data_IF_445080082193
#
_entry.id   IF_445080082193
#
_cell.length_a   1.000
_cell.length_b   1.000
_cell.length_c   1.000
_cell.angle_alpha   90.00
_cell.angle_beta   90.00
_cell.angle_gamma   90.00
#
_symmetry.space_group_name_H-M   'P 1'
#
loop_
_entity.id
_entity.type
_entity.pdbx_description
1 polymer ?
#
# COMPACT_ATOMS: atom_id res chain seq x y z
N UNK A 1 -9.01 10.23 -1.73
CA UNK A 1 -9.29 10.48 -0.56
C UNK A 1 -10.42 9.27 0.16
N UNK A 2 -9.94 7.62 0.21
CA UNK A 2 -10.95 7.10 0.52
C UNK A 2 -11.00 6.45 1.63
N UNK A 3 -9.74 6.29 2.66
CA UNK A 3 -9.38 5.56 3.84
C UNK A 3 -9.88 6.31 5.19
N UNK A 4 -9.64 7.87 4.76
CA UNK A 4 -9.96 8.29 6.24
C UNK A 4 -10.92 8.18 7.07
N UNK A 5 -11.92 8.54 6.53
CA UNK A 5 -13.76 8.89 7.23
C UNK A 5 -13.85 7.51 7.65
N UNK A 6 -13.91 6.22 7.02
CA UNK A 6 -13.73 4.69 7.84
C UNK A 6 -13.28 4.51 8.69
N UNK A 7 -11.84 5.01 8.84
CA UNK A 7 -11.02 5.19 9.75
C UNK A 7 -11.42 5.75 11.16
N UNK A 8 -11.58 7.12 10.59
CA UNK A 8 -11.88 8.14 12.01
C UNK A 8 -13.51 7.71 13.09
N UNK A 9 -14.26 7.29 11.88
CA UNK A 9 -15.58 6.40 12.33
C UNK A 9 -15.41 5.57 13.35
N UNK A 10 -14.32 4.75 12.81
CA UNK A 10 -14.18 3.30 13.71
C UNK A 10 -14.07 3.63 15.21
N UNK A 11 -12.34 4.78 15.44
CA UNK A 11 -11.70 4.59 16.46
C UNK A 11 -12.36 5.90 17.26
N UNK A 12 -13.38 6.77 16.57
CA UNK A 12 -14.38 7.60 17.79
C UNK A 12 -12.92 8.91 18.26
N UNK A 13 -12.29 9.44 17.36
CA UNK A 13 -11.45 10.49 17.64
C UNK A 13 -11.82 11.61 16.92
N UNK A 14 -11.68 12.94 17.66
CA UNK A 14 -12.14 13.88 16.71
C UNK A 14 -10.64 14.65 16.33
N UNK A 15 -10.65 14.72 14.94
CA UNK A 15 -9.37 14.95 13.97
C UNK A 15 -9.64 16.01 13.44
N UNK A 16 -8.75 16.97 13.30
CA UNK A 16 -7.96 18.11 12.13
C UNK A 16 -7.42 17.47 11.36
N UNK A 17 -7.99 17.51 9.78
CA UNK A 17 -7.11 16.88 9.07
C UNK A 17 -6.36 18.13 8.38
N UNK A 18 -5.27 18.35 8.64
CA UNK A 18 -4.38 19.51 8.08
C UNK A 18 -3.26 19.05 6.96
N UNK A 19 -3.79 19.83 5.92
CA UNK A 19 -2.76 19.56 4.57
C UNK A 19 -1.44 19.96 5.21
N UNK A 20 -0.40 18.67 4.93
CA UNK A 20 0.76 19.68 4.62
C UNK A 20 1.07 19.91 3.04
N UNK A 21 2.41 20.97 3.35
CA UNK A 21 2.54 21.65 2.15
C UNK A 21 3.99 20.58 1.31
N UNK A 22 4.47 19.86 2.42
CA UNK A 22 5.57 18.76 2.24
C UNK A 22 5.20 17.90 1.12
N UNK A 23 5.63 17.82 -0.01
CA UNK A 23 5.54 16.99 -1.29
C UNK A 23 6.58 15.75 -0.60
N UNK A 24 7.70 15.99 0.20
CA UNK A 24 8.34 14.90 1.37
C UNK A 24 7.89 14.16 1.95
N UNK A 25 8.12 12.58 1.81
CA UNK A 25 7.34 11.87 2.95
C UNK A 25 8.28 11.63 4.10
N UNK A 26 9.82 11.92 4.24
CA UNK A 26 10.78 12.49 5.07
C UNK A 26 12.45 11.73 4.20
N UNK A 27 13.15 12.47 5.22
CA UNK A 27 14.58 11.74 4.86
C UNK A 27 15.62 12.91 5.83
N UNK A 28 16.02 11.23 5.93
CA UNK A 28 16.94 11.85 7.59
C UNK A 28 18.09 12.71 7.60
N UNK A 29 18.31 13.97 8.15
CA UNK A 29 19.15 14.30 7.65
C UNK A 29 20.52 14.68 8.76
N UNK A 30 21.50 15.12 8.42
CA UNK A 30 22.94 14.43 8.75
C UNK A 30 22.43 14.99 10.54
N UNK A 31 22.54 15.83 10.91
CA UNK A 31 22.11 15.48 12.82
C UNK A 31 21.12 14.48 13.04
N UNK A 32 20.70 13.53 12.23
CA UNK A 32 19.88 12.52 12.79
C UNK A 32 18.58 12.70 13.05
N UNK A 33 17.80 13.94 13.14
CA UNK A 33 16.41 14.42 12.29
C UNK A 33 15.93 14.09 11.17
N UNK A 34 14.56 13.82 11.17
CA UNK A 34 14.04 13.61 10.34
C UNK A 34 12.96 15.16 9.54
N UNK A 35 12.74 14.92 8.22
CA UNK A 35 12.24 16.23 7.43
C UNK A 35 10.93 15.67 6.75
N UNK A 36 10.27 16.28 6.62
CA UNK A 36 8.76 16.76 5.67
C UNK A 36 7.75 15.70 6.85
N UNK A 37 7.14 14.85 6.19
CA UNK A 37 5.74 14.12 7.20
C UNK A 37 6.33 13.38 8.20
N UNK A 38 7.61 12.41 8.40
CA UNK A 38 8.40 12.45 9.43
C UNK A 38 8.78 13.20 10.42
N UNK A 39 9.37 14.42 9.92
CA UNK A 39 9.45 15.55 10.62
C UNK A 39 8.26 15.84 11.72
N UNK A 40 7.23 16.18 11.11
CA UNK A 40 6.01 16.24 11.41
C UNK A 40 5.76 15.52 12.81
N UNK A 41 5.79 14.36 12.62
CA UNK A 41 5.34 13.16 13.37
C UNK A 41 6.43 13.44 14.57
N UNK A 42 7.79 13.44 14.39
CA UNK A 42 8.92 13.01 15.54
C UNK A 42 8.92 14.21 15.66
N UNK A 43 8.16 15.54 15.48
CA UNK A 43 8.38 17.26 16.08
C UNK A 43 7.23 17.12 16.83
N UNK A 44 5.72 16.17 17.13
CA UNK A 44 4.96 16.28 17.59
C UNK A 44 3.92 17.46 17.09
N UNK A 45 4.71 17.91 15.77
CA UNK A 45 3.50 18.63 15.02
C UNK A 45 2.16 17.90 14.31
N UNK A 46 2.33 16.45 14.13
CA UNK A 46 1.13 15.89 13.56
C UNK A 46 1.12 14.32 14.46
N UNK A 47 0.16 14.38 15.29
CA UNK A 47 -0.51 13.04 16.05
C UNK A 47 0.22 11.86 15.26
N UNK A 48 -0.89 12.17 13.93
CA UNK A 48 -0.95 10.07 13.47
C UNK A 48 -0.72 10.79 11.59
N UNK A 49 -0.32 10.35 11.09
CA UNK A 49 -0.16 10.22 9.93
C UNK A 49 -0.88 9.10 8.88
N UNK A 50 -1.81 9.10 8.10
CA UNK A 50 -2.04 8.30 7.01
C UNK A 50 -1.83 8.34 5.80
N UNK A 51 -0.46 7.85 5.35
CA UNK A 51 -0.30 7.75 3.98
C UNK A 51 0.58 6.64 3.35
N UNK A 52 0.16 6.26 1.69
CA UNK A 52 1.47 5.23 1.51
C UNK A 52 2.78 5.82 1.62
N UNK A 53 3.25 4.77 2.61
CA UNK A 53 4.74 5.04 3.03
C UNK A 53 5.52 3.90 3.37
N UNK A 54 6.52 3.65 2.76
CA UNK A 54 7.31 2.94 2.75
C UNK A 54 8.00 2.09 4.08
N UNK A 55 7.76 1.27 5.34
CA UNK A 55 8.35 1.33 6.37
C UNK A 55 9.87 0.49 6.46
N UNK A 56 11.26 1.43 6.15
CA UNK A 56 12.16 1.06 6.46
C UNK A 56 12.95 0.52 7.41
N UNK A 57 13.83 -0.02 7.70
CA UNK A 57 14.68 -0.55 8.95
C UNK A 57 14.87 0.72 9.84
N UNK A 58 15.48 2.51 8.65
CA UNK A 58 15.77 3.55 9.50
C UNK A 58 14.75 4.52 9.73
N UNK A 59 13.40 4.37 9.77
CA UNK A 59 12.35 4.69 9.92
C UNK A 59 11.77 3.96 11.15
N UNK A 60 11.93 2.87 10.98
CA UNK A 60 11.44 1.97 12.32
C UNK A 60 12.10 2.67 13.88
N UNK A 61 13.37 2.75 13.97
CA UNK A 61 14.33 3.11 14.88
C UNK A 61 13.59 4.18 15.36
N UNK A 62 12.71 4.99 14.83
CA UNK A 62 12.27 6.41 15.27
C UNK A 62 11.00 6.51 15.57
N UNK A 63 9.95 5.86 14.90
CA UNK A 63 8.67 6.00 14.56
C UNK A 63 8.26 4.61 15.19
N UNK A 64 7.01 4.64 15.70
CA UNK A 64 6.11 3.32 15.51
C UNK A 64 5.02 3.79 14.39
N UNK A 65 5.22 2.27 13.50
CA UNK A 65 4.24 2.05 12.87
C UNK A 65 3.27 0.70 13.23
N UNK A 66 1.55 1.04 12.45
CA UNK A 66 0.89 -0.09 12.96
C UNK A 66 1.13 -1.44 12.01
N UNK A 67 0.23 -2.27 11.83
CA UNK A 67 0.58 -3.53 11.39
C UNK A 67 0.45 -2.99 9.77
N UNK A 68 1.09 -3.45 8.82
CA UNK A 68 0.96 -3.09 7.56
C UNK A 68 -0.57 -3.65 6.70
N UNK A 69 -1.24 -2.48 6.18
CA UNK A 69 -2.40 -2.49 5.86
C UNK A 69 -2.61 -2.66 4.39
N UNK A 70 -1.36 -2.34 3.95
CA UNK A 70 -1.21 -2.60 1.97
C UNK A 70 0.41 -2.83 1.94
N UNK A 71 0.46 -4.25 1.13
CA UNK A 71 1.73 -4.49 0.15
C UNK A 71 1.84 -3.96 -1.00
N UNK A 72 2.81 -2.98 -1.67
CA UNK A 72 3.09 -2.70 -2.74
C UNK A 72 4.09 -3.35 -3.14
N UNK A 73 3.85 -4.23 -5.06
CA UNK A 73 5.24 -5.07 -5.08
C UNK A 73 5.36 -4.03 -5.94
N UNK A 74 7.11 -4.27 -5.93
CA UNK A 74 7.56 -2.99 -7.05
C UNK A 74 7.33 -3.73 -8.56
N UNK A 75 7.32 -3.11 -9.33
CA UNK A 75 6.75 -3.82 -10.96
C UNK A 75 7.57 -2.56 -12.41
N UNK A 76 8.57 -3.20 -12.87
CA UNK A 76 9.18 -2.06 -14.03
C UNK A 76 7.95 -1.68 -15.28
N UNK A 77 7.77 -0.32 -14.94
CA UNK A 77 7.16 0.39 -16.38
C UNK A 77 8.03 0.39 -17.86
N UNK A 78 7.79 -0.15 -18.66
CA UNK A 78 8.30 -0.28 -20.10
C UNK A 78 7.52 1.04 -20.46
N UNK A 79 7.95 2.09 -21.26
CA UNK A 79 7.42 2.84 -22.87
C UNK A 79 7.02 1.53 -23.58
N UNK A 80 6.20 1.50 -24.45
CA UNK A 80 6.15 0.86 -26.17
C UNK A 80 6.24 2.13 -27.17
N UNK A 81 7.12 1.98 -27.90
CA UNK A 81 6.97 2.60 -29.23
C UNK A 81 5.74 2.41 -29.67
N UNK A 82 6.10 3.41 -30.86
CA UNK A 82 4.33 3.69 -32.00
C UNK A 82 4.79 2.07 -32.80
N UNK A 83 5.29 1.01 -32.74
CA UNK A 83 5.35 -0.04 -33.11
C UNK A 83 5.62 -1.53 -32.58
N UNK A 84 4.99 -0.72 -31.03
CA UNK A 84 4.74 -1.72 -30.02
C UNK A 84 6.13 -2.36 -29.12
N UNK A 85 7.22 -1.76 -29.44
CA UNK A 85 8.90 -2.46 -29.21
C UNK A 85 8.40 -1.52 -27.27
N UNK A 86 9.09 -2.15 -26.71
CA UNK A 86 9.44 -1.75 -25.05
C UNK A 86 10.60 -0.73 -25.37
N UNK A 87 10.40 0.31 -24.73
CA UNK A 87 11.26 0.97 -24.76
C UNK A 87 11.60 1.53 -23.08
N UNK A 88 13.10 0.78 -22.69
CA UNK A 88 13.01 1.47 -20.85
C UNK A 88 13.01 2.46 -21.27
N UNK A 89 11.76 3.33 -20.58
CA UNK A 89 11.81 5.22 -19.90
C UNK A 89 12.01 5.38 -18.34
N UNK A 90 11.43 4.14 -18.12
CA UNK A 90 11.55 4.24 -16.34
C UNK A 90 11.23 2.79 -15.57
N UNK A 91 11.23 3.38 -14.25
CA UNK A 91 10.30 2.28 -12.84
C UNK A 91 9.04 3.34 -12.59
N UNK A 92 7.96 2.59 -12.79
CA UNK A 92 6.64 2.90 -11.88
C UNK A 92 6.30 1.92 -10.99
N UNK A 93 6.51 2.21 -9.22
CA UNK A 93 5.41 1.59 -8.94
C UNK A 93 4.19 1.85 -8.78
N UNK A 94 3.98 0.51 -9.75
CA UNK A 94 2.29 -0.34 -9.52
C UNK A 94 1.66 -0.32 -8.43
N UNK A 95 0.66 -0.17 -7.67
CA UNK A 95 0.05 -0.41 -6.32
C UNK A 95 -1.01 -1.13 -6.72
N UNK A 96 -0.23 -2.88 -6.54
CA UNK A 96 -1.54 -4.35 -6.23
C UNK A 96 -2.07 -4.19 -5.28
N UNK A 97 -3.42 -3.72 -5.05
CA UNK A 97 -3.76 -4.01 -3.44
C UNK A 97 -4.49 -5.07 -3.12
N UNK A 98 -3.32 -5.79 -2.61
CA UNK A 98 -4.02 -6.93 -1.82
C UNK A 98 -4.04 -6.24 -0.33
N UNK A 99 -5.71 -6.41 0.11
CA UNK A 99 -5.88 -5.86 1.09
C UNK A 99 -5.86 -7.79 2.03
N UNK A 100 -4.39 -7.49 2.57
CA UNK A 100 -4.48 -8.98 3.41
C UNK A 100 -5.02 -8.29 4.85
N UNK A 101 -6.54 -9.36 4.72
CA UNK A 101 -7.09 -9.20 6.13
C UNK A 101 -6.50 -10.55 7.13
N UNK A 102 -5.47 -10.69 7.32
CA UNK A 102 -5.04 -11.67 7.85
C UNK A 102 -5.03 -11.41 9.62
N UNK A 103 -5.52 -10.53 10.06
CA UNK A 103 -5.31 -10.58 11.61
C UNK A 103 -6.73 -9.50 12.09
N UNK A 104 -7.83 -9.85 11.83
CA UNK A 104 -8.99 -9.38 12.24
C UNK A 104 -9.19 -10.69 13.12
N UNK A 105 -8.25 -10.43 14.31
CA UNK A 105 -9.07 -11.51 15.21
C UNK A 105 -9.99 -10.65 16.34
N UNK A 106 -11.46 -10.68 16.19
CA UNK A 106 -12.18 -9.50 16.08
C UNK A 106 -12.37 -10.33 17.72
N UNK A 107 -12.66 -9.69 18.76
CA UNK A 107 -13.12 -10.14 19.93
C UNK A 107 -14.56 -11.00 20.05
N UNK A 108 -14.43 -11.80 19.38
CA UNK A 108 -16.01 -12.32 19.53
C UNK A 108 -16.64 -13.53 20.56
N UNK A 109 -16.06 -12.79 21.68
CA UNK A 109 -16.39 -13.35 23.12
C UNK A 109 -17.70 -13.01 22.99
N UNK A 110 -18.42 -11.95 22.98
CA UNK A 110 -19.61 -11.44 23.40
C UNK A 110 -20.64 -11.42 22.53
N UNK A 111 -20.99 -11.70 21.75
CA UNK A 111 -21.95 -11.50 20.58
C UNK A 111 -22.54 -13.05 20.52
N UNK A 112 -23.74 -12.86 20.37
CA UNK A 112 -25.31 -13.74 20.13
C UNK A 112 -24.62 -14.83 18.66
N UNK A 113 -25.34 -15.80 18.84
CA UNK A 113 -24.92 -16.61 18.09
C UNK A 113 -25.58 -16.23 16.42
N UNK A 114 -26.69 -15.49 16.45
CA UNK A 114 -26.97 -14.88 14.94
C UNK A 114 -26.52 -13.58 14.30
N UNK A 115 -25.68 -13.21 15.29
CA UNK A 115 -24.73 -12.09 14.89
C UNK A 115 -22.96 -12.10 14.32
N UNK A 116 -23.20 -13.86 15.37
CA UNK A 116 -21.94 -14.31 14.18
C UNK A 116 -21.64 -15.08 13.28
N UNK A 117 -22.46 -15.54 12.94
CA UNK A 117 -23.53 -16.21 11.60
C UNK A 117 -23.47 -15.05 10.39
N UNK A 118 -24.13 -14.03 10.75
CA UNK A 118 -24.29 -13.02 9.62
C UNK A 118 -22.57 -12.64 9.49
N UNK A 119 -22.10 -12.87 10.31
CA UNK A 119 -20.40 -11.74 9.72
C UNK A 119 -19.89 -12.72 9.04
N UNK A 120 -19.82 -14.25 9.85
CA UNK A 120 -18.85 -15.37 8.55
C UNK A 120 -19.26 -15.21 7.98
N UNK A 121 -20.81 -15.09 6.73
CA UNK A 121 -21.14 -14.54 5.86
C UNK A 121 -20.76 -13.59 5.22
N UNK A 122 -20.96 -12.49 5.83
CA UNK A 122 -20.01 -11.40 5.50
C UNK A 122 -18.86 -11.70 5.01
N UNK A 123 -17.67 -12.15 5.95
CA UNK A 123 -16.29 -12.62 5.47
C UNK A 123 -15.78 -13.11 4.48
N UNK A 124 -17.21 -13.98 4.36
CA UNK A 124 -16.78 -15.30 3.05
C UNK A 124 -17.19 -14.54 1.77
N UNK A 125 -18.21 -13.54 1.74
CA UNK A 125 -18.41 -12.80 0.65
C UNK A 125 -17.38 -11.95 -0.19
N UNK A 126 -16.98 -11.31 1.50
CA UNK A 126 -15.85 -10.16 1.07
C UNK A 126 -14.64 -11.09 0.58
N UNK A 127 -13.95 -12.31 1.15
CA UNK A 127 -12.86 -12.76 0.05
C UNK A 127 -12.98 -13.57 -0.79
N UNK A 128 -14.27 -14.01 -0.70
CA UNK A 128 -14.71 -14.56 -2.65
C UNK A 128 -14.78 -13.04 -3.26
N UNK A 129 -15.26 -11.62 -3.14
CA UNK A 129 -15.43 -10.70 -4.22
C UNK A 129 -13.83 -10.89 -4.17
N UNK A 130 -12.71 -10.72 -3.44
CA UNK A 130 -11.30 -10.62 -3.42
C UNK A 130 -10.59 -11.16 -3.82
N UNK A 131 -10.93 -12.52 -3.94
CA UNK A 131 -10.36 -13.97 -5.18
C UNK A 131 -10.87 -13.44 -6.36
N UNK A 132 -12.26 -12.91 -7.04
CA UNK A 132 -12.86 -12.61 -7.99
C UNK A 132 -12.24 -11.54 -8.17
N UNK A 133 -11.92 -10.57 -7.82
CA UNK A 133 -11.57 -9.41 -8.66
C UNK A 133 -10.25 -9.55 -8.75
N UNK A 134 -8.85 -10.48 -7.78
CA UNK A 134 -7.69 -10.80 -7.92
C UNK A 134 -7.60 -11.31 -9.74
N UNK A 135 -8.06 -12.50 -9.76
CA UNK A 135 -8.09 -13.09 -10.95
C UNK A 135 -8.68 -12.65 -12.48
N UNK A 136 -9.74 -11.58 -11.76
CA UNK A 136 -10.51 -10.58 -13.09
C UNK A 136 -8.80 -9.80 -13.43
N UNK A 137 -8.30 -9.39 -12.66
CA UNK A 137 -6.85 -8.21 -12.98
C UNK A 137 -6.06 -9.34 -13.50
N UNK A 138 -5.47 -10.56 -12.77
CA UNK A 138 -4.66 -11.62 -13.47
C UNK A 138 -4.86 -11.87 -14.76
N UNK A 139 -5.96 -12.06 -15.26
CA UNK A 139 -6.93 -11.98 -16.59
C UNK A 139 -6.93 -11.01 -17.50
N UNK A 140 -6.51 -9.65 -17.11
CA UNK A 140 -6.33 -8.59 -18.38
C UNK A 140 -5.37 -7.91 -18.37
N UNK A 141 -4.11 -8.58 -17.46
CA UNK A 141 -2.71 -8.80 -17.95
C UNK A 141 -2.15 -9.39 -18.90
N UNK A 142 -2.95 -9.29 -19.98
CA UNK A 142 -2.46 -9.77 -21.71
C UNK A 142 -1.21 -9.75 -21.41
N UNK A 143 -0.13 -10.65 -21.07
CA UNK A 143 1.62 -10.29 -21.65
C UNK A 143 1.28 -10.61 -23.49
N UNK A 144 1.30 -10.01 -24.02
CA UNK A 144 1.57 -10.50 -25.90
C UNK A 144 3.26 -10.25 -26.21
N UNK A 145 2.98 -12.07 -26.09
CA UNK A 145 4.21 -12.58 -26.88
C UNK A 145 4.18 -12.01 -28.51
N UNK A 146 5.25 -11.47 -29.18
CA UNK A 146 6.65 -11.83 -29.00
C UNK A 146 7.50 -10.74 -29.04
N UNK A 147 8.50 -10.76 -28.03
CA UNK A 147 9.96 -9.74 -28.39
C UNK A 147 10.66 -9.72 -27.11
N UNK A 148 11.52 -10.63 -26.46
CA UNK A 148 12.09 -10.34 -25.46
C UNK A 148 11.61 -9.48 -24.48
N UNK A 149 10.82 -9.46 -23.16
CA UNK A 149 10.14 -8.81 -22.40
C UNK A 149 11.29 -8.98 -21.09
N UNK A 150 11.88 -8.30 -20.70
CA UNK A 150 12.56 -8.00 -19.85
C UNK A 150 11.81 -8.10 -17.91
N UNK A 151 11.45 -9.74 -17.75
CA UNK A 151 10.67 -10.11 -16.59
C UNK A 151 11.58 -9.78 -15.24
N UNK A 152 12.57 -9.77 -15.10
CA UNK A 152 13.71 -10.22 -14.22
C UNK A 152 14.81 -9.19 -14.19
N UNK A 153 15.15 -8.62 -12.91
CA UNK A 153 16.37 -6.92 -12.77
C UNK A 153 17.36 -8.15 -13.31
N UNK A 154 17.48 -8.86 -13.39
CA UNK A 154 18.74 -9.93 -14.05
C UNK A 154 19.20 -9.64 -15.11
N UNK A 155 17.78 -9.86 -15.83
CA UNK A 155 17.87 -9.12 -17.73
C UNK A 155 18.09 -7.82 -18.00
N UNK A 156 17.78 -7.01 -16.90
CA UNK A 156 17.71 -5.79 -17.03
C UNK A 156 19.10 -5.41 -16.87
N UNK A 157 20.37 -6.14 -15.88
CA UNK A 157 21.33 -5.73 -15.96
C UNK A 157 22.02 -6.18 -16.35
N UNK A 158 21.58 -7.41 -17.40
CA UNK A 158 22.62 -7.92 -18.08
C UNK A 158 22.60 -7.17 -19.66
N UNK A 159 22.14 -5.83 -19.95
CA UNK A 159 21.51 -4.91 -20.95
C UNK A 159 22.24 -3.66 -21.09
N UNK A 160 22.70 -3.28 -19.87
CA UNK A 160 23.25 -1.88 -19.47
C UNK A 160 24.64 -2.10 -19.73
#
# INVERSE_FOLDING_TARGET
MYIWDPFTSFIKINTTLTPTDTANFGTKLDNGSWDGLLGLVANNNCHISITPLEITNERRKNMIFSSVVMYEPYVILTNTDRNGRPQVTGYIGCVERRCIFHNLSLPLAHTGAHLKGVLCIVLVCVTLLTICFNSFIDSKLVVVDDYYAINTLDQLASNG
#
